data_IF_128907263712
#
_entry.id   IF_128907263712
#
_cell.length_a   1.000
_cell.length_b   1.000
_cell.length_c   1.000
_cell.angle_alpha   90.00
_cell.angle_beta   90.00
_cell.angle_gamma   90.00
#
_symmetry.space_group_name_H-M   'P 1'
#
loop_
_entity.id
_entity.type
_entity.pdbx_description
1 polymer ?
#
# COMPACT_ATOMS: atom_id res chain seq x y z
N UNK A 1 -1.18 68.15 -21.81
CA UNK A 1 -2.04 66.71 -21.58
C UNK A 1 -2.08 67.06 -20.09
N UNK A 2 -3.32 67.03 -19.76
CA UNK A 2 -3.73 67.79 -18.07
C UNK A 2 -3.08 66.48 -17.17
N UNK A 3 -2.86 66.85 -15.88
CA UNK A 3 -2.24 66.18 -15.22
C UNK A 3 -3.26 64.98 -14.73
N UNK A 4 -4.36 65.67 -14.70
CA UNK A 4 -5.62 64.26 -14.55
C UNK A 4 -5.32 63.42 -15.54
N UNK A 5 -5.25 63.99 -16.51
CA UNK A 5 -5.07 62.84 -18.46
C UNK A 5 -4.04 61.61 -17.69
N UNK A 6 -2.95 62.46 -17.41
CA UNK A 6 -1.69 61.58 -16.06
C UNK A 6 -2.01 60.56 -15.47
N UNK A 7 -2.92 60.75 -14.40
CA UNK A 7 -3.00 60.33 -13.61
C UNK A 7 -3.94 59.18 -13.81
N UNK A 8 -5.11 59.41 -14.45
CA UNK A 8 -6.20 58.71 -14.60
C UNK A 8 -5.58 57.23 -15.70
N UNK A 9 -4.38 57.23 -16.63
CA UNK A 9 -3.64 56.28 -17.46
C UNK A 9 -2.92 55.84 -16.36
N UNK A 10 -2.33 56.43 -15.22
CA UNK A 10 -1.39 56.12 -14.29
C UNK A 10 -2.19 54.95 -13.36
N UNK A 11 -3.83 55.65 -12.50
CA UNK A 11 -4.55 54.64 -12.02
C UNK A 11 -5.69 53.35 -12.86
N UNK A 12 -5.79 53.15 -14.14
CA UNK A 12 -6.29 52.31 -15.12
C UNK A 12 -4.68 51.54 -15.63
N UNK A 13 -3.28 51.79 -15.39
CA UNK A 13 -2.43 50.76 -15.80
C UNK A 13 -2.18 50.36 -14.65
N UNK A 14 -2.25 50.93 -13.35
CA UNK A 14 -1.67 50.51 -11.74
C UNK A 14 -2.92 49.33 -11.27
N UNK A 15 -4.44 49.59 -11.88
CA UNK A 15 -5.15 49.06 -10.90
C UNK A 15 -5.95 48.25 -12.47
N UNK A 16 -5.26 47.54 -12.94
CA UNK A 16 -6.25 46.42 -13.56
C UNK A 16 -5.74 45.42 -12.80
N UNK A 17 -7.00 45.42 -12.39
CA UNK A 17 -7.78 43.95 -11.60
C UNK A 17 -7.84 42.89 -12.79
N UNK A 18 -7.06 41.96 -13.27
CA UNK A 18 -7.17 40.96 -13.32
C UNK A 18 -8.51 40.01 -13.70
N UNK A 19 -9.35 39.87 -14.51
CA UNK A 19 -10.72 39.50 -14.06
C UNK A 19 -10.31 37.98 -14.66
N UNK A 20 -10.27 37.15 -13.46
CA UNK A 20 -10.46 35.66 -14.24
C UNK A 20 -11.89 35.16 -14.49
N UNK A 21 -11.43 34.54 -15.67
CA UNK A 21 -12.95 34.59 -16.86
C UNK A 21 -12.66 32.96 -16.14
N UNK A 22 -14.06 32.08 -14.82
CA UNK A 22 -13.86 30.98 -15.02
C UNK A 22 -15.10 29.90 -15.96
N UNK A 23 -15.48 30.54 -17.22
CA UNK A 23 -16.35 30.21 -17.69
C UNK A 23 -16.40 28.95 -18.62
N UNK A 24 -14.99 28.34 -18.60
CA UNK A 24 -14.76 27.46 -19.59
C UNK A 24 -13.98 26.42 -18.99
N UNK A 25 -14.48 25.69 -17.53
CA UNK A 25 -14.19 24.69 -17.12
C UNK A 25 -14.54 23.25 -17.86
N UNK A 26 -13.52 23.17 -18.79
CA UNK A 26 -13.71 21.15 -19.10
C UNK A 26 -12.79 20.77 -18.69
N UNK A 27 -13.09 19.48 -18.02
CA UNK A 27 -12.04 18.21 -17.68
C UNK A 27 -12.71 17.35 -17.75
N UNK A 28 -11.59 16.46 -17.98
CA UNK A 28 -12.03 14.48 -17.82
C UNK A 28 -12.57 14.39 -16.83
N UNK A 29 -13.76 13.85 -17.06
CA UNK A 29 -14.33 13.03 -15.63
C UNK A 29 -13.90 11.92 -15.02
N UNK A 30 -14.37 11.22 -13.84
CA UNK A 30 -14.02 9.98 -13.54
C UNK A 30 -13.87 8.77 -14.28
N UNK A 31 -14.95 8.81 -15.29
CA UNK A 31 -15.04 8.06 -16.45
C UNK A 31 -14.28 8.16 -17.60
N UNK A 32 -13.43 9.20 -17.51
CA UNK A 32 -12.24 9.78 -18.75
C UNK A 32 -13.47 10.25 -19.88
N UNK A 33 -14.78 10.53 -19.84
CA UNK A 33 -14.88 11.61 -20.28
C UNK A 33 -15.08 13.11 -20.53
N UNK A 34 -15.08 13.80 -21.19
CA UNK A 34 -14.84 15.41 -21.48
C UNK A 34 -16.55 15.81 -20.47
N UNK A 35 -16.16 16.90 -19.51
CA UNK A 35 -17.98 17.34 -18.84
C UNK A 35 -17.29 18.55 -18.71
N UNK A 36 -18.20 19.38 -19.01
CA UNK A 36 -18.00 21.24 -18.96
C UNK A 36 -19.05 20.99 -17.67
N UNK A 37 -18.08 21.77 -16.34
CA UNK A 37 -18.62 22.10 -15.31
C UNK A 37 -18.85 23.79 -15.34
N UNK A 38 -19.72 23.88 -14.27
CA UNK A 38 -20.88 24.93 -14.52
C UNK A 38 -20.23 26.08 -13.35
N UNK A 39 -19.49 25.30 -12.14
CA UNK A 39 -18.86 25.50 -11.01
C UNK A 39 -18.14 24.54 -10.49
N UNK A 40 -17.39 25.72 -10.18
CA UNK A 40 -16.31 24.81 -9.12
C UNK A 40 -15.98 23.88 -7.93
N UNK A 41 -17.43 24.18 -7.39
CA UNK A 41 -18.11 23.01 -6.37
C UNK A 41 -18.10 21.47 -7.13
N UNK A 42 -18.78 21.86 -8.85
CA UNK A 42 -19.14 20.51 -9.10
C UNK A 42 -18.01 19.59 -9.28
N UNK A 43 -17.09 20.52 -9.49
CA UNK A 43 -15.21 19.74 -9.48
C UNK A 43 -15.25 18.92 -8.52
N UNK A 44 -15.34 19.82 -7.22
CA UNK A 44 -14.70 19.71 -6.16
C UNK A 44 -15.61 18.00 -5.50
N UNK A 45 -16.97 18.07 -5.90
CA UNK A 45 -18.18 16.98 -5.48
C UNK A 45 -17.70 15.98 -5.72
N UNK A 46 -17.23 15.59 -7.17
CA UNK A 46 -17.46 14.63 -8.41
C UNK A 46 -15.42 14.25 -7.68
N UNK A 47 -14.62 14.79 -7.23
CA UNK A 47 -13.12 14.29 -7.11
C UNK A 47 -13.31 13.91 -5.62
N UNK A 48 -14.43 14.46 -4.63
CA UNK A 48 -14.68 13.80 -3.52
C UNK A 48 -15.30 12.67 -3.26
N UNK A 49 -15.83 11.96 -3.76
CA UNK A 49 -16.55 10.90 -3.92
C UNK A 49 -15.32 9.62 -4.44
N UNK A 50 -14.84 10.01 -5.52
CA UNK A 50 -13.77 9.20 -6.38
C UNK A 50 -12.55 8.99 -5.03
N UNK A 51 -12.27 10.04 -4.31
CA UNK A 51 -11.42 9.84 -3.43
C UNK A 51 -11.87 9.08 -2.41
N UNK A 52 -12.80 9.55 -1.40
CA UNK A 52 -13.67 8.95 0.00
C UNK A 52 -13.57 7.44 -0.51
N UNK A 53 -13.80 6.46 -1.81
CA UNK A 53 -13.90 5.46 -2.44
C UNK A 53 -12.33 4.89 -2.32
N UNK A 54 -11.76 5.20 -2.77
CA UNK A 54 -10.11 5.89 -3.67
C UNK A 54 -9.38 5.38 -1.71
N UNK A 55 -9.74 6.00 -0.59
CA UNK A 55 -9.37 6.15 0.73
C UNK A 55 -9.44 4.42 1.67
N UNK A 56 -10.83 4.17 1.40
CA UNK A 56 -11.68 2.79 1.80
C UNK A 56 -10.47 1.98 1.29
N UNK A 57 -10.80 1.66 -0.33
CA UNK A 57 -9.94 0.55 -1.08
C UNK A 57 -8.33 0.60 -0.53
N UNK A 58 -7.55 2.43 -0.21
CA UNK A 58 -6.36 2.13 -0.16
C UNK A 58 -6.08 1.33 1.51
N UNK A 59 -7.12 1.67 2.38
CA UNK A 59 -7.34 1.07 3.91
C UNK A 59 -6.79 -0.42 4.01
N UNK A 60 -8.01 -0.76 2.98
CA UNK A 60 -7.91 -2.19 3.08
C UNK A 60 -6.75 -2.80 2.46
N UNK A 61 -6.24 -2.37 1.83
CA UNK A 61 -5.24 -2.35 1.00
C UNK A 61 -3.27 -2.71 1.63
N UNK A 62 -3.80 -1.70 2.51
CA UNK A 62 -2.34 -1.75 3.59
C UNK A 62 -2.73 -2.60 5.16
N UNK A 63 -4.03 -2.56 5.30
CA UNK A 63 -4.40 -3.75 6.13
C UNK A 63 -4.09 -5.11 5.63
N UNK A 64 -4.50 -5.82 4.40
CA UNK A 64 -3.91 -7.04 3.67
C UNK A 64 -2.63 -7.12 3.12
N UNK A 65 -2.23 -5.78 3.41
CA UNK A 65 -0.23 -6.09 3.20
C UNK A 65 0.35 -6.90 3.86
N UNK A 66 -0.07 -5.58 5.70
CA UNK A 66 0.34 -5.61 6.83
C UNK A 66 0.06 -7.09 7.27
N UNK A 67 -0.97 -7.66 7.33
CA UNK A 67 -1.19 -9.09 7.31
C UNK A 67 -0.68 -9.74 6.80
N UNK A 68 -0.37 -9.79 5.58
CA UNK A 68 0.71 -10.25 4.35
C UNK A 68 2.27 -10.74 5.00
N UNK A 69 2.63 -9.14 5.10
CA UNK A 69 4.04 -9.31 5.49
C UNK A 69 4.24 -9.96 6.60
N UNK A 70 2.77 -10.26 7.86
CA UNK A 70 3.37 -10.54 9.66
C UNK A 70 3.09 -12.08 8.86
N UNK A 71 2.31 -12.77 8.60
CA UNK A 71 2.21 -14.29 8.26
C UNK A 71 3.46 -14.37 7.66
N UNK A 72 3.99 -13.80 6.59
CA UNK A 72 5.39 -14.19 5.97
C UNK A 72 6.47 -14.55 7.36
N UNK A 73 6.62 -13.31 8.21
CA UNK A 73 7.18 -13.05 8.90
C UNK A 73 7.40 -13.74 10.35
N UNK A 74 6.06 -14.66 10.60
CA UNK A 74 5.59 -15.93 11.36
C UNK A 74 6.34 -16.88 10.81
N UNK A 75 5.77 -17.32 9.92
CA UNK A 75 5.94 -18.22 9.12
C UNK A 75 7.05 -19.03 9.00
N UNK A 76 8.15 -17.90 8.52
CA UNK A 76 9.83 -17.86 8.58
C UNK A 76 10.64 -18.16 10.31
N UNK A 77 9.85 -17.65 10.91
CA UNK A 77 10.53 -17.48 12.85
C UNK A 77 9.84 -18.78 12.78
N UNK A 78 8.72 -19.60 12.30
CA UNK A 78 8.54 -20.95 13.03
C UNK A 78 9.86 -21.78 12.44
N UNK A 79 9.77 -21.53 10.90
CA UNK A 79 10.59 -22.44 10.24
C UNK A 79 12.02 -22.62 11.01
N UNK A 80 12.61 -21.37 11.07
CA UNK A 80 13.62 -21.23 11.53
C UNK A 80 13.36 -22.19 12.73
N UNK A 81 13.08 -21.85 13.64
CA UNK A 81 12.66 -22.91 14.79
C UNK A 81 12.70 -24.43 14.45
N UNK A 82 11.72 -24.66 13.49
CA UNK A 82 11.78 -26.02 13.42
C UNK A 82 12.68 -27.02 12.73
N UNK A 83 13.79 -26.64 12.41
CA UNK A 83 15.13 -26.28 11.57
C UNK A 83 15.65 -26.75 12.46
N UNK A 84 15.52 -25.94 13.36
CA UNK A 84 16.79 -26.09 14.71
C UNK A 84 16.25 -27.06 15.90
N UNK A 85 15.17 -27.49 15.71
CA UNK A 85 14.80 -28.42 16.47
C UNK A 85 14.57 -29.72 15.61
N UNK A 86 15.08 -29.77 14.54
CA UNK A 86 15.68 -30.84 13.73
C UNK A 86 14.07 -31.96 13.26
N UNK A 87 12.95 -31.25 13.46
CA UNK A 87 11.42 -31.69 12.52
C UNK A 87 11.88 -31.48 11.23
N UNK A 88 12.24 -30.30 10.60
CA UNK A 88 12.27 -30.37 9.55
C UNK A 88 13.81 -30.17 8.69
N UNK A 89 13.94 -31.55 7.89
CA UNK A 89 15.12 -30.67 7.51
C UNK A 89 15.31 -31.56 6.23
N UNK A 90 15.27 -30.32 4.98
CA UNK A 90 15.30 -30.20 4.03
C UNK A 90 16.45 -31.46 2.83
N UNK A 91 17.29 -32.20 3.45
CA UNK A 91 18.56 -32.76 2.90
C UNK A 91 17.79 -34.26 3.14
N UNK A 92 17.20 -34.29 3.75
CA UNK A 92 17.04 -35.60 4.22
C UNK A 92 15.24 -36.28 3.68
N UNK A 93 14.41 -35.08 3.70
CA UNK A 93 12.87 -35.29 2.83
C UNK A 93 13.37 -35.57 1.69
N UNK A 94 12.36 -36.43 1.45
CA UNK A 94 11.75 -36.28 -0.24
C UNK A 94 10.81 -34.75 -0.59
N UNK A 95 10.78 -34.65 -1.97
CA UNK A 95 9.98 -33.18 -2.13
C UNK A 95 8.34 -33.39 -2.07
N UNK A 96 8.25 -34.46 -1.97
CA UNK A 96 6.79 -34.69 -1.50
C UNK A 96 7.12 -34.86 -0.26
N UNK A 97 7.06 -35.45 0.98
CA UNK A 97 7.29 -35.64 2.20
C UNK A 97 7.24 -33.58 3.02
N UNK A 98 8.39 -33.47 2.34
CA UNK A 98 8.70 -31.64 2.54
C UNK A 98 7.57 -30.78 2.59
N UNK A 99 6.66 -31.11 1.07
CA UNK A 99 5.52 -30.19 0.81
C UNK A 99 4.26 -30.84 1.95
N UNK A 100 3.99 -32.04 2.41
CA UNK A 100 3.37 -32.22 3.36
C UNK A 100 3.43 -31.70 4.61
N UNK A 101 4.61 -31.52 4.98
CA UNK A 101 4.94 -31.40 6.37
C UNK A 101 5.24 -29.68 5.91
N UNK A 102 4.88 -29.01 5.05
CA UNK A 102 5.14 -27.51 4.86
C UNK A 102 3.35 -26.82 5.28
N UNK A 103 2.22 -28.22 4.01
CA UNK A 103 0.88 -27.98 4.10
C UNK A 103 0.59 -28.25 5.43
N UNK A 104 0.98 -28.89 6.38
CA UNK A 104 0.70 -29.12 7.42
C UNK A 104 1.04 -28.06 8.55
N UNK A 105 1.95 -27.61 8.13
CA UNK A 105 2.93 -26.24 9.61
C UNK A 105 2.88 -24.85 9.42
N UNK A 106 2.54 -24.58 8.12
CA UNK A 106 2.83 -23.21 7.44
C UNK A 106 1.60 -22.80 6.54
N UNK A 107 1.22 -21.61 6.49
CA UNK A 107 0.28 -20.67 5.79
C UNK A 107 0.89 -20.39 4.21
N UNK A 108 -0.10 -20.95 3.24
CA UNK A 108 0.88 -21.22 2.14
C UNK A 108 0.84 -19.60 1.65
N UNK A 109 1.82 -19.34 0.33
CA UNK A 109 2.13 -17.80 0.24
C UNK A 109 0.58 -17.13 -0.69
N UNK A 110 -0.22 -16.53 -0.14
CA UNK A 110 -1.04 -16.14 -1.35
C UNK A 110 -1.42 -15.51 -2.38
N UNK A 111 0.37 -15.11 -2.52
CA UNK A 111 0.03 -14.29 -4.13
C UNK A 111 0.81 -14.82 -4.63
N UNK A 112 1.66 -16.39 -4.54
CA UNK A 112 2.74 -17.33 -5.46
C UNK A 112 1.65 -17.47 -6.18
N UNK A 113 1.84 -17.37 -7.50
CA UNK A 113 0.97 -18.07 -8.94
C UNK A 113 1.47 -19.79 -8.82
N UNK A 114 1.83 -20.13 -8.55
CA UNK A 114 2.65 -21.96 -8.59
C UNK A 114 1.95 -23.03 -7.61
N UNK A 115 1.67 -24.08 -7.95
CA UNK A 115 1.48 -25.13 -7.22
C UNK A 115 2.23 -25.71 -6.41
N UNK A 116 2.04 -26.73 -5.41
CA UNK A 116 2.83 -27.10 -4.09
C UNK A 116 3.98 -26.55 -3.75
N UNK A 117 5.18 -26.77 -4.20
CA UNK A 117 6.30 -26.50 -3.61
C UNK A 117 6.87 -24.94 -3.68
N UNK A 118 6.10 -24.00 -4.73
CA UNK A 118 6.47 -22.94 -5.53
C UNK A 118 5.62 -22.07 -3.95
N UNK A 119 4.43 -22.23 -3.59
CA UNK A 119 3.69 -21.56 -2.15
C UNK A 119 4.59 -21.14 -1.35
N UNK A 120 5.18 -22.12 -1.03
CA UNK A 120 6.35 -22.16 0.45
C UNK A 120 7.87 -21.71 0.10
N UNK A 121 7.94 -21.50 -1.46
CA UNK A 121 9.25 -21.18 -1.70
C UNK A 121 9.68 -19.92 -1.20
N UNK A 122 9.11 -18.92 -0.44
CA UNK A 122 9.76 -17.94 0.69
C UNK A 122 10.07 -18.39 1.69
N UNK A 123 10.07 -19.74 2.32
CA UNK A 123 10.63 -20.78 3.02
C UNK A 123 11.71 -21.46 2.99
N UNK A 124 11.90 -22.29 1.57
CA UNK A 124 12.90 -23.23 1.18
C UNK A 124 13.64 -22.21 0.45
N UNK A 125 14.15 -21.48 -0.19
CA UNK A 125 14.55 -20.22 -0.53
C UNK A 125 15.51 -19.67 0.59
N UNK A 126 15.11 -19.71 1.45
CA UNK A 126 16.13 -18.88 2.63
C UNK A 126 17.69 -19.65 2.75
N UNK A 127 18.69 -18.93 2.69
CA UNK A 127 19.44 -19.04 2.86
C UNK A 127 19.57 -19.64 4.00
N UNK A 128 20.99 -20.64 4.57
CA UNK A 128 21.37 -21.55 5.80
C UNK A 128 22.01 -20.33 6.53
N UNK A 129 22.24 -19.39 6.29
CA UNK A 129 23.18 -18.00 7.25
C UNK A 129 22.02 -17.82 8.19
N UNK A 130 20.44 -17.35 7.54
CA UNK A 130 19.59 -17.18 7.91
C UNK A 130 18.93 -17.64 8.93
N UNK A 131 19.25 -19.48 9.67
CA UNK A 131 18.79 -19.75 10.86
C UNK A 131 19.73 -19.52 12.41
N UNK A 132 19.48 -18.02 12.14
CA UNK A 132 19.89 -17.65 14.16
C UNK A 132 18.99 -17.49 14.68
N UNK A 133 19.28 -17.41 16.14
CA UNK A 133 18.09 -17.10 16.77
C UNK A 133 17.96 -15.36 16.62
N UNK A 134 19.30 -14.98 16.32
CA UNK A 134 19.18 -13.23 16.13
C UNK A 134 18.53 -13.06 15.20
N UNK A 135 18.32 -13.47 13.95
CA UNK A 135 17.22 -13.54 12.82
C UNK A 135 16.29 -13.85 13.19
N UNK A 136 15.91 -14.89 14.58
CA UNK A 136 14.53 -15.33 14.55
C UNK A 136 14.17 -14.14 15.82
N UNK A 137 14.90 -13.56 15.65
CA UNK A 137 14.51 -12.66 17.75
C UNK A 137 14.33 -11.39 17.04
N UNK A 138 14.96 -10.71 15.76
CA UNK A 138 14.78 -9.51 15.03
C UNK A 138 13.67 -9.45 14.14
N UNK A 139 13.10 -10.56 13.34
CA UNK A 139 11.91 -11.11 12.48
C UNK A 139 10.68 -10.94 13.79
N UNK A 140 10.68 -11.88 15.11
CA UNK A 140 10.01 -11.58 16.21
C UNK A 140 9.39 -9.74 16.53
N UNK A 141 10.57 -9.23 16.81
CA UNK A 141 10.70 -7.85 16.52
C UNK A 141 9.35 -7.08 15.42
N UNK A 142 9.96 -7.66 14.32
CA UNK A 142 9.20 -6.82 13.04
C UNK A 142 7.97 -7.16 13.03
N UNK A 143 7.71 -8.26 13.35
CA UNK A 143 6.12 -9.06 13.84
C UNK A 143 5.58 -7.70 14.58
N UNK A 144 5.77 -7.50 16.17
CA UNK A 144 5.50 -6.99 16.97
C UNK A 144 5.09 -5.49 16.68
N UNK A 145 6.52 -4.56 15.58
CA UNK A 145 5.81 -3.58 15.26
C UNK A 145 5.08 -3.42 14.24
N UNK A 146 5.00 -3.87 13.33
CA UNK A 146 3.38 -4.74 12.49
C UNK A 146 2.74 -4.55 12.80
N UNK A 147 2.18 -5.42 13.96
CA UNK A 147 0.77 -5.40 14.93
C UNK A 147 0.85 -4.07 15.91
N UNK A 148 1.33 -3.41 15.94
CA UNK A 148 1.26 -1.91 16.57
C UNK A 148 0.37 -1.12 15.29
N UNK A 149 1.10 -1.30 14.43
CA UNK A 149 0.69 -0.37 13.32
C UNK A 149 -0.56 -0.67 12.68
N UNK A 150 -0.76 -2.26 12.37
CA UNK A 150 -2.22 -2.55 12.09
C UNK A 150 -3.40 -2.01 13.04
N UNK A 151 -3.22 -2.16 14.46
CA UNK A 151 -3.89 -1.79 15.54
C UNK A 151 -3.83 -0.12 15.34
N UNK A 152 -3.04 0.72 15.23
CA UNK A 152 -3.60 2.00 14.53
C UNK A 152 -4.43 2.03 13.47
N UNK A 153 -3.30 1.56 12.46
CA UNK A 153 -4.87 1.49 11.07
C UNK A 153 -6.07 1.40 11.39
N UNK A 154 -6.38 0.09 12.27
CA UNK A 154 -7.85 -0.76 12.21
C UNK A 154 -8.68 0.67 12.83
N UNK A 155 -7.88 1.61 13.83
CA UNK A 155 -8.42 2.17 14.73
C UNK A 155 -8.58 3.60 14.11
N UNK A 156 -7.86 3.86 12.55
CA UNK A 156 -8.64 5.08 12.37
C UNK A 156 -8.94 4.93 10.87
N UNK A 157 -10.26 5.64 11.35
CA UNK A 157 -11.08 5.67 10.14
C UNK A 157 -11.10 5.82 8.59
N UNK A 158 -11.40 5.39 7.68
CA UNK A 158 -10.72 5.90 5.77
C UNK A 158 -11.48 7.56 5.75
#
# INVERSE_FOLDING_TARGET
MDREDLADKLRLKLAKKKVLSTSNMYLFGANGRIKKYSDVYEIIDEYYHVRLELYGARHEAIIEQLRYEMMILSNKTKFITMIKASKIDQRKMSEALLLAALEKNFEADPRASGTGLSRYEYLVSMSYRSFTDENATRMKTLVKKKEKKLKLIEATTA
#
